data_IF_785952803968
#
_entry.id   IF_785952803968
#
_cell.length_a   1.000
_cell.length_b   1.000
_cell.length_c   1.000
_cell.angle_alpha   90.00
_cell.angle_beta   90.00
_cell.angle_gamma   90.00
#
_symmetry.space_group_name_H-M   'P 1'
#
loop_
_entity.id
_entity.type
_entity.pdbx_description
1 polymer ?
#
# COMPACT_ATOMS: atom_id res chain seq x y z
N UNK A 1 7.72 -37.77 58.63
CA UNK A 1 6.21 -36.84 57.64
C UNK A 1 6.89 -35.16 57.75
N UNK A 2 6.99 -34.11 58.23
CA UNK A 2 7.42 -33.33 58.06
C UNK A 2 9.04 -32.28 57.43
N UNK A 3 10.06 -33.26 57.44
CA UNK A 3 10.97 -32.95 56.86
C UNK A 3 10.52 -32.83 55.28
N UNK A 4 10.15 -33.71 54.48
CA UNK A 4 9.57 -33.62 53.19
C UNK A 4 9.15 -32.08 52.91
N UNK A 5 7.62 -31.92 53.29
CA UNK A 5 7.34 -30.64 53.39
C UNK A 5 8.33 -29.56 53.46
N UNK A 6 8.93 -29.36 53.74
CA UNK A 6 10.29 -28.12 54.09
C UNK A 6 11.06 -28.24 52.55
N UNK A 7 11.40 -29.49 52.18
CA UNK A 7 12.20 -29.60 50.93
C UNK A 7 11.55 -29.12 49.90
N UNK A 8 10.14 -29.32 49.50
CA UNK A 8 8.82 -29.25 48.99
C UNK A 8 9.12 -27.70 48.59
N UNK A 9 8.48 -27.42 49.58
CA UNK A 9 8.33 -25.93 49.77
C UNK A 9 9.86 -24.69 49.48
N UNK A 10 10.99 -25.46 49.73
CA UNK A 10 11.88 -24.66 49.56
C UNK A 10 12.10 -24.80 47.98
N UNK A 11 12.13 -25.96 47.30
CA UNK A 11 11.82 -26.46 46.04
C UNK A 11 11.37 -25.42 45.05
N UNK A 12 9.84 -25.20 45.54
CA UNK A 12 9.22 -24.12 44.79
C UNK A 12 9.52 -22.69 44.83
N UNK A 13 9.64 -22.27 45.73
CA UNK A 13 10.53 -20.96 46.14
C UNK A 13 11.50 -20.65 45.45
N UNK A 14 12.67 -21.56 44.99
CA UNK A 14 13.80 -21.46 44.39
C UNK A 14 13.32 -21.68 42.58
N UNK A 15 12.30 -22.38 42.84
CA UNK A 15 11.72 -22.39 41.25
C UNK A 15 10.86 -20.87 40.78
N UNK A 16 10.27 -20.55 41.31
CA UNK A 16 9.80 -18.95 41.35
C UNK A 16 10.65 -17.90 41.09
N UNK A 17 11.53 -17.81 41.89
CA UNK A 17 12.85 -17.20 41.86
C UNK A 17 13.62 -17.31 40.59
N UNK A 18 13.73 -18.53 40.14
CA UNK A 18 14.29 -19.04 38.72
C UNK A 18 13.43 -18.44 37.86
N UNK A 19 12.06 -18.50 37.50
CA UNK A 19 11.01 -18.06 36.61
C UNK A 19 11.40 -16.63 36.67
N UNK A 20 11.18 -15.75 37.83
CA UNK A 20 11.22 -14.31 37.91
C UNK A 20 12.68 -13.71 37.24
N UNK A 21 13.94 -14.42 37.09
CA UNK A 21 15.28 -14.33 37.10
C UNK A 21 14.82 -14.40 35.15
N UNK A 22 14.54 -15.50 34.92
CA UNK A 22 14.63 -16.02 33.52
C UNK A 22 13.29 -14.56 32.65
N UNK A 23 12.76 -14.38 33.12
CA UNK A 23 11.79 -13.39 32.49
C UNK A 23 12.56 -11.94 32.70
N UNK A 24 13.47 -11.92 34.01
CA UNK A 24 13.40 -10.47 34.17
C UNK A 24 14.99 -10.48 32.74
N UNK A 25 15.67 -11.27 32.73
CA UNK A 25 16.84 -11.98 31.73
C UNK A 25 16.03 -11.67 29.98
N UNK A 26 14.85 -12.56 30.04
CA UNK A 26 14.10 -12.13 28.75
C UNK A 26 13.84 -10.67 28.40
N UNK A 27 13.40 -9.83 29.10
CA UNK A 27 13.04 -8.11 29.26
C UNK A 27 14.30 -7.82 29.37
N UNK A 28 15.16 -7.68 29.89
CA UNK A 28 16.81 -7.05 29.56
C UNK A 28 17.26 -7.24 28.16
N UNK A 29 17.08 -8.50 27.85
CA UNK A 29 17.42 -9.37 26.28
C UNK A 29 16.74 -8.22 25.45
N UNK A 30 15.61 -8.25 25.21
CA UNK A 30 14.61 -7.47 24.98
C UNK A 30 15.28 -6.19 24.58
N UNK A 31 15.01 -5.63 25.88
CA UNK A 31 15.13 -4.10 26.09
C UNK A 31 16.57 -3.39 24.99
N UNK A 32 17.44 -4.48 25.21
CA UNK A 32 19.12 -4.60 24.59
C UNK A 32 18.91 -4.71 23.19
N UNK A 33 17.97 -5.83 22.58
CA UNK A 33 17.55 -5.79 21.01
C UNK A 33 17.04 -4.45 20.57
N UNK A 34 16.09 -4.11 20.86
CA UNK A 34 15.47 -2.91 20.96
C UNK A 34 16.25 -1.83 20.62
N UNK A 35 17.52 -1.68 21.74
CA UNK A 35 18.32 -0.36 22.23
C UNK A 35 19.30 -0.87 20.68
N UNK A 36 19.83 -1.96 20.68
CA UNK A 36 20.55 -2.21 19.33
C UNK A 36 19.98 -2.37 18.22
N UNK A 37 18.51 -2.29 18.09
CA UNK A 37 18.01 -1.80 16.79
C UNK A 37 18.21 -0.51 16.54
N UNK A 38 17.88 0.16 17.87
CA UNK A 38 17.54 1.96 17.34
C UNK A 38 18.71 2.71 17.64
N UNK A 39 20.04 1.93 18.01
CA UNK A 39 21.55 2.42 17.59
C UNK A 39 22.12 1.75 16.21
N UNK A 40 21.80 0.61 15.78
CA UNK A 40 22.22 0.17 14.13
C UNK A 40 21.08 1.09 13.42
N UNK A 41 20.12 1.49 13.32
CA UNK A 41 18.97 2.63 13.02
C UNK A 41 19.01 4.20 13.12
N UNK A 42 20.21 4.75 13.67
CA UNK A 42 20.21 5.92 14.66
C UNK A 42 21.69 6.34 14.98
N UNK A 43 22.68 5.29 15.17
CA UNK A 43 23.57 5.55 16.58
C UNK A 43 24.65 6.19 15.20
N UNK A 44 25.67 5.37 15.57
CA UNK A 44 26.98 6.52 15.41
C UNK A 44 27.24 6.46 13.67
N UNK A 45 26.53 5.75 12.68
CA UNK A 45 26.32 5.56 11.50
C UNK A 45 25.47 6.64 11.39
N UNK A 46 24.33 7.19 11.97
CA UNK A 46 23.81 8.67 11.58
C UNK A 46 24.34 9.82 12.10
N UNK A 47 25.22 9.83 12.95
CA UNK A 47 26.72 11.09 12.90
C UNK A 47 27.60 11.00 11.98
N UNK A 48 27.60 9.49 11.76
CA UNK A 48 28.48 9.82 10.37
C UNK A 48 28.28 10.01 8.85
N UNK A 49 26.94 9.37 8.58
CA UNK A 49 25.83 9.96 7.85
C UNK A 49 25.65 11.37 7.44
N UNK A 50 26.14 12.19 8.27
CA UNK A 50 25.67 13.72 8.31
C UNK A 50 25.96 14.81 7.26
N UNK A 51 26.71 14.01 5.67
CA UNK A 51 26.73 13.80 4.68
C UNK A 51 25.17 13.18 3.91
N UNK A 52 24.36 13.73 4.17
CA UNK A 52 23.22 12.89 3.78
C UNK A 52 23.06 12.46 2.37
N UNK A 53 23.99 11.19 1.94
CA UNK A 53 23.56 10.61 1.21
C UNK A 53 22.20 10.19 0.67
N UNK A 54 20.90 11.02 0.15
CA UNK A 54 19.71 10.67 -0.22
C UNK A 54 19.55 9.38 -1.51
N UNK A 55 19.75 8.41 -1.27
CA UNK A 55 19.92 7.06 -2.09
C UNK A 55 18.99 6.28 -1.69
N UNK A 56 18.63 5.47 -3.01
CA UNK A 56 17.59 4.46 -3.52
C UNK A 56 18.44 3.94 -4.15
N UNK A 57 17.84 2.23 -4.28
CA UNK A 57 17.67 1.79 -5.83
C UNK A 57 16.62 1.54 -6.36
N UNK A 58 16.71 2.12 -7.69
CA UNK A 58 15.45 2.06 -8.34
C UNK A 58 14.46 1.10 -9.23
N UNK A 59 13.65 0.54 -9.59
CA UNK A 59 13.21 -0.41 -10.85
C UNK A 59 14.06 -0.62 -11.58
N UNK A 60 14.63 -0.08 -12.32
CA UNK A 60 15.95 -0.48 -13.13
C UNK A 60 17.15 -1.38 -12.38
N UNK A 61 16.95 -1.12 -10.64
CA UNK A 61 18.15 -1.74 -10.42
C UNK A 61 19.17 -0.54 -10.38
N UNK A 62 19.05 0.34 -10.62
CA UNK A 62 20.14 1.59 -10.69
C UNK A 62 20.11 2.17 -8.94
N UNK A 63 21.33 2.63 -8.34
CA UNK A 63 21.17 3.36 -7.33
C UNK A 63 21.63 5.17 -8.13
N UNK A 64 20.19 5.42 -7.51
CA UNK A 64 20.34 6.96 -7.79
C UNK A 64 20.72 7.51 -6.39
N UNK A 65 21.45 8.65 -6.35
CA UNK A 65 22.15 9.42 -5.10
C UNK A 65 21.74 11.06 -5.48
N UNK A 66 21.11 11.61 -4.56
CA UNK A 66 21.27 13.29 -4.78
C UNK A 66 22.31 13.77 -3.91
N UNK A 67 22.76 15.23 -3.98
CA UNK A 67 23.93 15.44 -3.22
C UNK A 67 23.53 15.98 -2.48
N UNK A 68 22.22 16.70 -2.60
CA UNK A 68 21.11 17.24 -1.45
C UNK A 68 20.16 16.82 -1.45
N UNK A 69 19.64 17.63 -0.76
CA UNK A 69 17.74 17.24 -0.69
C UNK A 69 16.86 18.27 -0.98
N UNK A 70 16.06 17.25 -2.11
CA UNK A 70 15.77 17.48 -3.60
C UNK A 70 14.17 18.67 -2.91
N UNK A 71 14.62 20.24 -4.26
CA UNK A 71 13.45 21.28 -4.20
C UNK A 71 13.03 21.38 -5.43
N UNK A 72 13.19 20.69 -6.03
CA UNK A 72 12.92 20.62 -7.86
C UNK A 72 12.44 19.08 -8.24
N UNK A 73 11.23 18.85 -7.44
CA UNK A 73 10.75 17.54 -8.22
C UNK A 73 10.03 17.35 -9.54
N UNK A 74 10.06 16.58 -10.22
CA UNK A 74 9.01 15.97 -11.38
C UNK A 74 8.41 14.77 -11.04
N UNK A 75 7.03 14.80 -11.05
CA UNK A 75 6.60 13.50 -10.55
C UNK A 75 5.68 12.66 -11.83
N UNK A 76 6.10 11.94 -12.52
CA UNK A 76 5.67 11.32 -13.88
C UNK A 76 4.61 9.84 -13.53
N UNK A 77 3.67 10.11 -13.81
CA UNK A 77 2.21 9.30 -13.24
C UNK A 77 1.91 9.57 -12.18
N UNK A 78 0.09 8.97 -12.04
CA UNK A 78 -0.83 9.06 -10.66
C UNK A 78 -0.50 8.90 -9.34
N UNK A 79 0.28 7.91 -9.31
CA UNK A 79 0.57 6.98 -8.12
C UNK A 79 2.08 7.60 -7.48
N UNK A 80 2.88 8.23 -8.58
CA UNK A 80 3.86 9.16 -7.49
C UNK A 80 3.54 10.32 -7.66
N UNK A 81 2.90 10.62 -8.40
CA UNK A 81 2.17 12.55 -8.24
C UNK A 81 1.61 12.38 -7.06
N UNK A 82 0.78 11.35 -6.00
CA UNK A 82 0.46 10.91 -5.28
C UNK A 82 0.94 10.74 -3.95
N UNK A 83 2.23 10.21 -3.82
CA UNK A 83 3.28 10.00 -2.77
C UNK A 83 3.91 10.95 -2.89
N UNK A 84 4.88 11.29 -4.00
CA UNK A 84 5.38 12.78 -3.71
C UNK A 84 5.00 14.09 -3.21
N UNK A 85 3.66 14.27 -3.58
CA UNK A 85 3.05 15.16 -3.21
C UNK A 85 2.69 15.20 -1.88
N UNK A 86 2.54 14.52 -1.21
CA UNK A 86 2.38 13.87 0.13
C UNK A 86 3.44 13.59 1.11
N UNK A 87 4.88 13.48 0.69
CA UNK A 87 6.03 13.40 1.24
C UNK A 87 6.86 14.49 0.97
N UNK A 88 6.83 15.63 -0.37
CA UNK A 88 7.69 16.50 -0.17
C UNK A 88 6.72 17.51 -1.08
N UNK A 89 5.43 17.82 -1.00
CA UNK A 89 4.74 18.95 -1.79
C UNK A 89 5.18 20.20 -2.05
N UNK A 90 5.95 20.62 -1.63
CA UNK A 90 7.02 22.22 -1.39
C UNK A 90 7.52 21.92 -2.54
N UNK A 91 8.35 21.04 -2.95
CA UNK A 91 9.61 20.77 -3.72
C UNK A 91 8.57 20.24 -5.14
N UNK A 92 7.45 19.63 -5.03
CA UNK A 92 6.85 18.53 -6.70
C UNK A 92 6.66 20.47 -7.36
N UNK A 93 7.64 20.86 -8.52
CA UNK A 93 7.84 22.15 -9.39
C UNK A 93 6.28 21.62 -10.36
N UNK A 94 6.47 20.24 -10.61
CA UNK A 94 5.56 19.68 -11.70
C UNK A 94 4.97 18.27 -11.64
N UNK A 95 3.72 17.63 -12.30
CA UNK A 95 2.86 16.08 -12.31
C UNK A 95 2.80 16.38 -13.44
N UNK A 96 2.98 15.16 -14.57
CA UNK A 96 2.14 14.79 -15.74
C UNK A 96 0.83 14.44 -15.39
N UNK A 97 0.41 13.42 -14.64
CA UNK A 97 -0.71 13.44 -13.93
C UNK A 97 -1.46 13.79 -12.88
N UNK A 98 -2.54 13.81 -12.85
CA UNK A 98 -3.02 14.22 -11.50
C UNK A 98 -3.18 12.98 -10.49
N UNK A 99 -2.44 13.58 -9.29
CA UNK A 99 -2.86 12.54 -8.23
C UNK A 99 -3.89 12.06 -8.11
N UNK A 100 -4.29 10.84 -7.13
CA UNK A 100 -5.81 10.11 -6.91
C UNK A 100 -6.30 11.01 -5.85
N UNK A 101 -5.50 11.67 -4.91
CA UNK A 101 -5.95 12.49 -4.20
C UNK A 101 -5.72 13.85 -4.57
N UNK A 102 -6.75 14.77 -4.47
CA UNK A 102 -6.59 16.40 -4.75
C UNK A 102 -5.83 16.96 -3.56
N UNK A 103 -4.44 17.33 -4.07
CA UNK A 103 -3.52 18.15 -3.14
C UNK A 103 -3.35 19.27 -3.71
N UNK A 104 -3.44 20.52 -2.87
CA UNK A 104 -3.40 22.00 -3.35
C UNK A 104 -2.26 22.17 -3.78
N UNK A 105 -1.40 21.09 -3.44
CA UNK A 105 0.04 21.52 -3.73
C UNK A 105 0.64 21.33 -4.69
N UNK A 106 -0.18 20.96 -5.73
CA UNK A 106 0.76 20.61 -7.54
C UNK A 106 0.74 22.18 -8.33
N UNK A 107 1.65 22.57 -8.53
CA UNK A 107 2.14 23.97 -8.82
C UNK A 107 1.21 23.74 -10.48
N UNK A 108 2.22 22.60 -11.18
CA UNK A 108 2.23 22.79 -12.42
C UNK A 108 1.74 21.52 -13.15
N UNK A 109 1.08 21.58 -14.25
CA UNK A 109 0.61 19.79 -15.15
C UNK A 109 2.04 20.08 -16.12
N UNK A 110 2.88 18.84 -16.61
CA UNK A 110 3.43 19.13 -17.59
C UNK A 110 3.24 17.87 -18.47
N UNK A 111 3.57 17.85 -19.97
CA UNK A 111 3.16 17.37 -20.71
C UNK A 111 4.40 15.92 -20.07
N UNK A 112 4.42 14.50 -20.70
CA UNK A 112 5.53 13.45 -20.28
C UNK A 112 6.08 13.54 -21.53
N UNK A 113 6.87 14.81 -21.88
CA UNK A 113 8.07 14.70 -22.89
C UNK A 113 9.22 15.18 -21.85
N UNK A 114 10.38 14.55 -22.89
CA UNK A 114 11.61 14.80 -21.83
C UNK A 114 12.08 16.39 -22.23
N UNK A 115 11.39 17.05 -23.10
CA UNK A 115 12.28 17.85 -23.79
C UNK A 115 11.66 19.23 -22.43
N UNK A 116 10.03 19.01 -22.16
CA UNK A 116 9.70 20.20 -21.00
C UNK A 116 9.65 19.55 -19.85
N UNK A 117 10.40 18.09 -19.50
CA UNK A 117 10.64 17.90 -18.42
C UNK A 117 11.78 18.50 -18.00
N UNK A 118 13.19 18.27 -18.98
CA UNK A 118 14.53 19.17 -18.74
C UNK A 118 14.38 20.38 -18.59
N UNK A 119 13.55 21.29 -19.31
CA UNK A 119 13.18 22.56 -19.11
C UNK A 119 12.91 23.16 -17.63
N UNK A 120 12.23 22.38 -16.77
CA UNK A 120 11.90 22.63 -15.42
C UNK A 120 13.57 22.62 -14.47
N UNK A 121 14.07 22.14 -14.73
CA UNK A 121 15.63 21.67 -14.14
C UNK A 121 15.31 21.35 -13.09
N UNK A 122 14.95 20.21 -12.61
CA UNK A 122 14.60 19.34 -12.12
C UNK A 122 15.54 18.12 -11.30
N UNK A 123 15.82 18.11 -9.70
CA UNK A 123 17.06 17.92 -8.96
C UNK A 123 16.82 16.19 -9.58
N UNK A 124 14.92 15.79 -9.43
CA UNK A 124 15.26 14.74 -9.26
C UNK A 124 13.64 14.50 -10.29
N UNK A 125 13.83 13.26 -11.14
CA UNK A 125 12.24 12.98 -11.88
C UNK A 125 12.20 11.35 -10.83
N UNK A 126 11.08 11.64 -10.41
CA UNK A 126 10.47 9.84 -10.32
C UNK A 126 9.29 9.53 -10.90
N UNK A 127 9.27 8.53 -11.66
CA UNK A 127 8.52 7.79 -12.50
C UNK A 127 8.14 6.53 -12.16
N UNK A 128 7.02 6.49 -12.54
CA UNK A 128 5.87 5.58 -12.24
C UNK A 128 6.11 4.39 -13.92
N UNK A 129 5.92 2.77 -13.13
CA UNK A 129 6.04 1.95 -14.20
C UNK A 129 5.13 1.53 -15.20
N UNK A 130 4.91 2.29 -16.24
CA UNK A 130 4.04 2.15 -16.97
C UNK A 130 4.40 2.06 -18.34
N UNK A 131 3.66 2.10 -19.33
CA UNK A 131 4.12 1.34 -21.07
C UNK A 131 5.02 2.73 -21.44
N UNK A 132 4.26 3.87 -21.39
CA UNK A 132 4.71 4.95 -21.64
C UNK A 132 5.89 5.58 -21.32
N UNK A 133 5.80 5.50 -19.57
CA UNK A 133 6.52 6.26 -18.73
C UNK A 133 7.77 5.73 -18.63
N UNK A 134 7.88 4.23 -18.83
CA UNK A 134 9.35 3.57 -18.86
C UNK A 134 10.39 4.66 -20.23
N UNK A 135 9.81 4.78 -21.18
CA UNK A 135 10.70 5.55 -22.32
C UNK A 135 11.47 6.69 -21.64
N UNK A 136 10.67 7.37 -20.92
CA UNK A 136 11.67 8.63 -20.23
C UNK A 136 12.86 8.11 -20.20
N UNK A 137 12.78 6.81 -19.59
CA UNK A 137 14.00 6.93 -18.19
C UNK A 137 15.37 7.04 -18.93
N UNK A 138 15.57 6.14 -19.90
CA UNK A 138 16.60 6.41 -20.70
C UNK A 138 17.08 7.83 -21.21
N UNK A 139 16.16 8.48 -21.82
CA UNK A 139 16.71 10.15 -22.51
C UNK A 139 16.73 10.91 -21.58
N UNK A 140 16.18 10.90 -20.04
CA UNK A 140 16.40 11.46 -19.23
C UNK A 140 17.66 11.96 -18.60
N UNK A 141 18.01 10.53 -18.57
CA UNK A 141 19.24 10.44 -17.88
C UNK A 141 20.79 10.75 -18.98
N UNK A 142 20.06 10.35 -20.41
CA UNK A 142 21.10 10.78 -21.37
C UNK A 142 21.26 12.26 -21.34
N UNK A 143 20.10 13.09 -20.80
CA UNK A 143 20.32 14.49 -20.85
C UNK A 143 20.94 15.40 -18.96
N UNK A 144 21.50 14.16 -18.51
CA UNK A 144 22.10 14.13 -16.64
C UNK A 144 21.38 14.62 -16.16
N UNK A 145 19.87 14.36 -16.29
CA UNK A 145 18.59 14.18 -15.31
C UNK A 145 18.73 13.16 -14.51
N UNK A 146 18.71 13.33 -12.80
CA UNK A 146 18.77 12.12 -11.94
C UNK A 146 17.43 11.35 -12.28
N UNK A 147 17.14 10.23 -12.37
CA UNK A 147 16.06 9.55 -12.37
C UNK A 147 15.74 8.40 -11.76
N UNK A 148 14.24 8.16 -11.03
CA UNK A 148 14.15 6.97 -10.35
C UNK A 148 13.09 6.32 -10.85
N UNK A 149 13.05 4.97 -11.31
CA UNK A 149 11.85 4.88 -11.72
C UNK A 149 11.80 3.49 -10.24
N UNK A 150 10.32 3.69 -9.99
CA UNK A 150 9.11 3.14 -9.20
C UNK A 150 8.56 1.97 -9.83
N UNK A 151 8.74 1.05 -9.58
CA UNK A 151 8.12 -0.54 -10.09
C UNK A 151 6.61 -0.54 -9.73
N UNK A 152 5.55 -0.46 -10.10
CA UNK A 152 4.07 -1.07 -9.40
C UNK A 152 4.06 -2.01 -8.26
N UNK A 153 4.14 -1.36 -7.20
CA UNK A 153 4.11 -2.33 -6.42
C UNK A 153 3.22 -3.73 -6.48
N UNK A 154 2.98 -4.97 -5.66
CA UNK A 154 2.15 -5.90 -6.07
C UNK A 154 1.70 -6.38 -4.61
N UNK A 155 2.07 -6.03 -3.36
CA UNK A 155 1.97 -6.21 -2.11
C UNK A 155 2.12 -5.20 -1.63
N UNK A 156 1.74 -4.93 -0.09
CA UNK A 156 1.35 -4.37 0.53
C UNK A 156 2.94 -3.48 1.47
N UNK A 157 3.50 -5.01 1.67
CA UNK A 157 4.84 -4.40 1.83
C UNK A 157 5.91 -4.07 0.97
N UNK A 158 5.18 -3.63 -0.53
CA UNK A 158 5.92 -3.12 -1.29
C UNK A 158 5.61 -1.55 -1.47
N UNK A 159 4.35 -1.33 -1.06
CA UNK A 159 4.21 -0.03 -1.21
C UNK A 159 4.82 0.63 0.37
N UNK A 160 5.20 -0.35 1.36
CA UNK A 160 5.62 0.57 2.40
C UNK A 160 6.92 0.43 2.10
N UNK A 161 7.57 -0.05 1.62
CA UNK A 161 9.33 0.04 0.91
C UNK A 161 9.37 1.35 0.25
N UNK A 162 8.42 1.38 -0.64
CA UNK A 162 8.60 2.43 -1.55
C UNK A 162 8.63 3.72 -1.62
N UNK A 163 7.42 3.66 -0.41
CA UNK A 163 7.63 4.75 0.46
C UNK A 163 8.50 5.53 1.74
N UNK A 164 9.21 4.25 2.52
CA UNK A 164 10.49 4.47 3.06
C UNK A 164 11.49 4.75 1.93
N UNK A 165 11.94 4.06 0.49
CA UNK A 165 12.78 4.32 0.37
C UNK A 165 12.99 5.52 -0.74
N UNK A 166 11.57 6.04 -1.00
CA UNK A 166 11.11 7.20 -1.40
C UNK A 166 11.37 8.61 -0.50
N UNK A 167 10.98 8.22 0.65
CA UNK A 167 10.76 9.11 1.73
C UNK A 167 13.10 9.33 2.06
N UNK A 168 13.50 8.41 1.88
CA UNK A 168 14.94 8.52 1.94
C UNK A 168 15.64 9.21 0.89
N UNK A 169 15.01 9.21 -0.14
CA UNK A 169 15.54 9.38 -1.48
C UNK A 169 15.48 11.06 -1.62
N UNK A 170 14.37 11.86 -0.66
CA UNK A 170 14.27 12.97 -0.99
C UNK A 170 14.27 13.89 0.46
N UNK A 171 14.92 13.09 1.40
CA UNK A 171 15.45 13.45 2.61
C UNK A 171 14.07 14.06 3.72
N UNK A 172 13.27 12.79 3.65
CA UNK A 172 12.18 12.87 3.79
C UNK A 172 10.79 11.39 4.98
N UNK A 173 12.10 11.54 5.58
CA UNK A 173 12.03 9.92 6.62
C UNK A 173 11.09 10.20 7.48
N UNK A 174 11.03 11.04 8.35
CA UNK A 174 10.10 11.12 9.67
C UNK A 174 8.65 11.29 8.68
N UNK A 175 8.51 11.92 7.51
CA UNK A 175 7.34 12.31 6.87
C UNK A 175 6.81 10.67 6.34
N UNK A 176 7.63 9.97 5.79
CA UNK A 176 7.07 8.41 5.10
C UNK A 176 6.99 7.83 6.30
N UNK A 177 7.39 7.86 7.43
CA UNK A 177 7.28 6.94 8.57
C UNK A 177 6.25 7.03 9.35
N UNK A 178 5.35 8.66 9.23
CA UNK A 178 4.24 9.03 9.55
C UNK A 178 3.31 8.37 8.70
N UNK A 179 3.43 8.40 7.06
CA UNK A 179 2.79 7.59 6.19
C UNK A 179 2.32 6.42 6.45
N UNK A 180 3.47 5.38 6.27
CA UNK A 180 3.43 4.32 6.59
C UNK A 180 2.83 4.27 8.44
N UNK A 181 2.77 5.18 9.09
CA UNK A 181 1.85 4.63 10.65
C UNK A 181 0.93 4.94 10.07
N UNK A 182 0.16 5.57 9.64
CA UNK A 182 -1.12 5.43 9.20
C UNK A 182 -1.76 4.52 8.66
N UNK A 183 -1.16 3.74 7.49
CA UNK A 183 -0.78 2.89 6.48
C UNK A 183 -1.72 1.41 7.59
N UNK A 184 -0.81 0.99 8.13
CA UNK A 184 -0.49 0.34 9.22
C UNK A 184 -1.15 0.10 10.25
N UNK A 185 -2.15 1.68 11.51
CA UNK A 185 -3.61 1.79 11.68
C UNK A 185 -4.74 1.15 10.87
N UNK A 186 -5.22 1.89 9.58
CA UNK A 186 -5.64 0.78 9.26
C UNK A 186 -5.86 -0.48 8.49
N UNK A 187 -4.78 -1.36 8.92
CA UNK A 187 -4.47 -2.29 9.06
C UNK A 187 -4.36 -3.54 10.19
N UNK A 188 -3.99 -2.86 11.19
CA UNK A 188 -4.52 -3.01 12.28
C UNK A 188 -6.05 -3.25 12.63
N UNK A 189 -6.73 -2.17 12.65
CA UNK A 189 -8.19 -1.65 12.12
C UNK A 189 -8.85 -2.78 11.58
N UNK A 190 -8.42 -3.30 10.70
CA UNK A 190 -8.80 -4.30 9.31
C UNK A 190 -8.79 -6.03 10.66
N UNK A 191 -7.43 -5.82 11.12
CA UNK A 191 -7.09 -7.20 11.50
C UNK A 191 -8.22 -7.54 12.88
N UNK A 192 -8.57 -6.31 13.25
CA UNK A 192 -9.71 -6.36 14.81
C UNK A 192 -10.48 -6.43 14.73
N UNK A 193 -11.30 -5.68 13.15
CA UNK A 193 -12.45 -6.05 12.75
C UNK A 193 -12.93 -8.00 12.36
N UNK A 194 -11.82 -8.87 11.54
CA UNK A 194 -11.14 -9.46 10.88
C UNK A 194 -11.50 -10.58 12.75
N UNK A 195 -10.86 -10.77 13.51
CA UNK A 195 -11.12 -11.19 14.80
C UNK A 195 -12.38 -11.27 15.28
N UNK A 196 -12.81 -10.27 15.40
CA UNK A 196 -13.82 -9.70 16.22
C UNK A 196 -15.59 -11.36 14.92
N UNK A 197 -15.00 -11.13 13.95
CA UNK A 197 -15.70 -12.48 12.88
C UNK A 197 -15.11 -12.97 12.27
N UNK A 198 -13.86 -13.96 12.99
CA UNK A 198 -13.34 -14.78 12.74
C UNK A 198 -14.12 -16.35 12.60
N UNK A 199 -15.05 -16.54 13.61
CA UNK A 199 -16.17 -17.49 13.01
C UNK A 199 -17.30 -17.51 12.23
N UNK A 200 -17.50 -16.57 10.91
CA UNK A 200 -18.58 -15.83 10.55
C UNK A 200 -17.97 -16.66 8.85
N UNK A 201 -18.29 -17.54 8.23
CA UNK A 201 -18.44 -18.16 7.02
C UNK A 201 -17.45 -17.08 5.85
N UNK A 202 -16.33 -17.51 5.72
CA UNK A 202 -15.51 -16.66 5.02
C UNK A 202 -16.38 -16.46 3.26
N UNK A 203 -16.31 -15.02 3.38
CA UNK A 203 -16.95 -14.46 2.20
C UNK A 203 -16.03 -14.46 0.70
N UNK A 204 -16.68 -14.60 -0.26
CA UNK A 204 -16.13 -14.48 -1.83
C UNK A 204 -16.18 -13.04 -2.36
N UNK A 205 -15.20 -12.20 -2.61
CA UNK A 205 -15.59 -10.70 -2.69
C UNK A 205 -14.59 -11.05 -4.31
N UNK A 206 -15.74 -10.14 -5.40
CA UNK A 206 -15.13 -9.43 -6.50
C UNK A 206 -15.28 -7.82 -6.24
N UNK A 207 -13.66 -7.58 -6.77
CA UNK A 207 -13.86 -6.22 -7.25
C UNK A 207 -13.63 -6.31 -8.62
N UNK A 208 -14.94 -5.46 -8.93
CA UNK A 208 -15.41 -5.60 -10.59
C UNK A 208 -16.06 -4.16 -11.00
N UNK A 209 -15.14 -3.47 -12.06
CA UNK A 209 -16.68 -2.40 -13.14
C UNK A 209 -16.07 -3.09 -14.69
N UNK A 210 -16.86 -1.98 -15.44
CA UNK A 210 -16.61 -2.10 -16.67
C UNK A 210 -15.28 -2.60 -17.23
N UNK A 211 -14.30 -2.10 -16.54
CA UNK A 211 -12.90 -2.82 -16.93
C UNK A 211 -12.60 -4.15 -16.89
N UNK A 212 -13.17 -4.72 -15.80
CA UNK A 212 -13.17 -6.30 -15.71
C UNK A 212 -12.89 -6.35 -14.35
N UNK A 213 -12.60 -7.97 -13.72
CA UNK A 213 -12.83 -8.70 -12.89
C UNK A 213 -11.24 -8.26 -12.13
N UNK A 214 -10.79 -7.24 -10.90
CA UNK A 214 -9.60 -7.25 -10.58
C UNK A 214 -9.23 -8.47 -9.46
N UNK A 215 -7.71 -8.40 -8.81
CA UNK A 215 -7.80 -9.49 -7.98
C UNK A 215 -6.86 -10.54 -8.49
N UNK A 216 -6.41 -10.58 -9.45
CA UNK A 216 -6.05 -11.44 -10.11
C UNK A 216 -4.35 -12.25 -9.47
N UNK A 217 -3.81 -13.34 -9.33
CA UNK A 217 -3.02 -13.63 -8.57
C UNK A 217 -1.26 -12.62 -8.98
N UNK A 218 -0.61 -12.47 -7.76
CA UNK A 218 0.45 -11.01 -7.64
C UNK A 218 0.19 -9.83 -8.03
N UNK A 219 -0.85 -9.52 -8.21
CA UNK A 219 -1.43 -8.04 -7.59
C UNK A 219 -1.39 -7.60 -6.43
N UNK A 220 -2.09 -6.14 -6.22
CA UNK A 220 -1.84 -5.28 -4.94
C UNK A 220 -3.07 -5.77 -4.12
N UNK A 221 -4.97 -5.62 -5.64
CA UNK A 221 -5.71 -6.02 -4.80
C UNK A 221 -5.66 -7.50 -4.68
N UNK A 222 -4.81 -8.90 -4.95
CA UNK A 222 -4.93 -9.82 -4.30
C UNK A 222 -4.54 -9.53 -3.15
N UNK A 223 -3.45 -9.15 -2.84
CA UNK A 223 -2.78 -8.98 -1.30
C UNK A 223 -3.96 -8.11 -0.33
N UNK A 224 -4.31 -7.15 -0.91
CA UNK A 224 -5.29 -6.27 0.16
C UNK A 224 -6.32 -7.76 0.02
N UNK A 225 -6.86 -8.18 -0.70
CA UNK A 225 -7.79 -8.93 0.06
C UNK A 225 -7.58 -9.79 1.03
N UNK A 226 -6.41 -10.76 0.92
CA UNK A 226 -5.58 -11.40 1.58
C UNK A 226 -5.88 -10.82 3.03
N UNK A 227 -5.23 -9.79 3.29
CA UNK A 227 -5.36 -8.53 4.86
C UNK A 227 -6.83 -8.55 5.21
N UNK A 228 -7.45 -8.47 4.36
CA UNK A 228 -9.02 -8.73 4.80
C UNK A 228 -9.73 -10.01 5.04
N UNK A 229 -8.84 -10.93 4.46
CA UNK A 229 -9.15 -12.27 4.77
C UNK A 229 -10.47 -12.95 4.73
N UNK A 230 -10.61 -12.42 3.34
CA UNK A 230 -11.76 -12.76 2.21
C UNK A 230 -11.08 -13.78 1.16
N UNK A 231 -12.18 -14.61 0.65
CA UNK A 231 -11.89 -15.25 -1.09
C UNK A 231 -12.16 -14.48 -2.13
N UNK A 232 -11.13 -14.49 -2.85
CA UNK A 232 -11.09 -13.47 -3.84
C UNK A 232 -11.21 -14.20 -4.65
N UNK A 233 -12.60 -13.78 -5.59
CA UNK A 233 -13.02 -14.53 -7.08
C UNK A 233 -12.26 -14.04 -7.98
N UNK A 234 -11.42 -13.52 -8.62
CA UNK A 234 -10.26 -13.74 -9.24
C UNK A 234 -9.72 -15.17 -9.43
N UNK A 235 -9.29 -15.09 -8.40
CA UNK A 235 -8.32 -16.53 -7.80
C UNK A 235 -9.13 -17.42 -8.39
N UNK A 236 -10.56 -17.70 -7.86
CA UNK A 236 -11.43 -18.75 -7.95
C UNK A 236 -12.02 -19.20 -8.89
N UNK A 237 -12.18 -17.90 -10.35
CA UNK A 237 -12.37 -18.14 -11.48
C UNK A 237 -11.45 -18.88 -12.05
N UNK A 238 -9.73 -18.77 -11.90
CA UNK A 238 -9.14 -18.85 -12.22
C UNK A 238 -8.34 -17.88 -13.17
N UNK A 239 -8.60 -16.90 -13.22
CA UNK A 239 -7.98 -15.72 -14.01
C UNK A 239 -6.39 -15.87 -13.86
N UNK A 240 -5.78 -15.97 -14.89
CA UNK A 240 -4.46 -16.18 -15.27
C UNK A 240 -3.46 -14.35 -14.65
N UNK A 241 -2.39 -14.17 -15.07
CA UNK A 241 -1.21 -13.31 -14.46
C UNK A 241 -1.85 -12.07 -16.10
N UNK A 242 -1.92 -12.89 -17.02
CA UNK A 242 -2.03 -11.48 -18.48
C UNK A 242 -3.00 -10.90 -18.63
N UNK A 243 -4.15 -11.25 -18.35
CA UNK A 243 -5.23 -10.57 -18.49
C UNK A 243 -6.31 -9.90 -16.88
N UNK A 244 -6.92 -8.84 -17.21
CA UNK A 244 -8.15 -8.79 -16.51
C UNK A 244 -9.21 -9.87 -16.87
N UNK A 245 -9.86 -10.28 -15.51
CA UNK A 245 -10.83 -11.14 -15.67
C UNK A 245 -12.04 -10.48 -16.12
N UNK A 246 -13.01 -11.52 -17.32
CA UNK A 246 -13.92 -11.16 -17.78
C UNK A 246 -15.37 -11.22 -16.59
N UNK A 247 -16.45 -10.56 -17.55
CA UNK A 247 -18.32 -10.46 -16.89
C UNK A 247 -18.30 -12.21 -16.75
N UNK A 248 -17.54 -13.32 -18.06
CA UNK A 248 -17.85 -14.86 -17.23
C UNK A 248 -16.68 -15.15 -15.94
N UNK A 249 -16.15 -14.76 -15.81
CA UNK A 249 -15.35 -14.91 -15.01
C UNK A 249 -15.92 -14.48 -13.24
N UNK A 250 -16.56 -13.71 -13.39
CA UNK A 250 -17.00 -13.11 -12.39
C UNK A 250 -18.14 -13.87 -12.17
N UNK A 251 -19.35 -14.53 -13.42
CA UNK A 251 -20.08 -15.43 -13.38
C UNK A 251 -19.57 -16.55 -12.48
N UNK A 252 -18.82 -17.67 -13.31
CA UNK A 252 -17.62 -18.26 -12.60
C UNK A 252 -17.91 -18.16 -11.22
N UNK A 253 -17.32 -17.10 -10.51
CA UNK A 253 -16.46 -17.23 -9.50
C UNK A 253 -18.22 -17.04 -8.71
N UNK A 254 -18.98 -16.31 -8.71
CA UNK A 254 -20.67 -16.44 -8.18
C UNK A 254 -20.06 -15.51 -6.43
N UNK A 255 -19.47 -14.70 -6.58
CA UNK A 255 -19.42 -14.06 -5.67
C UNK A 255 -20.35 -13.58 -4.41
N UNK A 256 -20.15 -13.85 -3.20
CA UNK A 256 -21.16 -13.23 -2.27
C UNK A 256 -21.21 -11.84 -1.98
N UNK A 257 -20.17 -10.96 -2.73
CA UNK A 257 -20.26 -9.62 -2.43
C UNK A 257 -19.36 -9.13 -3.88
N UNK A 258 -19.87 -7.78 -4.35
CA UNK A 258 -19.61 -7.38 -5.04
C UNK A 258 -18.80 -6.06 -4.99
N UNK A 259 -17.36 -5.60 -4.92
CA UNK A 259 -16.97 -3.95 -4.81
C UNK A 259 -16.87 -3.33 -5.98
N UNK A 260 -17.61 -2.26 -6.40
CA UNK A 260 -17.12 -1.48 -7.55
C UNK A 260 -16.10 -0.54 -7.39
N UNK A 261 -14.94 -0.11 -7.75
CA UNK A 261 -14.15 0.54 -8.37
C UNK A 261 -14.98 2.08 -8.67
N UNK A 262 -15.30 3.19 -7.96
CA UNK A 262 -15.83 4.16 -9.20
C UNK A 262 -14.79 5.82 -8.58
N UNK A 263 -15.13 6.03 -9.69
CA UNK A 263 -14.02 7.42 -8.94
C UNK A 263 -15.80 8.58 -8.93
N UNK A 264 -15.76 8.76 -7.30
CA UNK A 264 -16.93 9.15 -6.55
C UNK A 264 -16.97 10.76 -6.93
N UNK A 265 -15.96 11.18 -7.37
CA UNK A 265 -15.45 13.06 -7.73
C UNK A 265 -16.12 13.20 -8.91
N UNK A 266 -15.89 12.55 -9.75
CA UNK A 266 -16.91 12.38 -11.39
C UNK A 266 -17.59 13.45 -11.88
N UNK A 267 -17.84 14.08 -12.54
CA UNK A 267 -18.93 15.14 -12.89
C UNK A 267 -20.17 14.29 -12.92
N UNK A 268 -19.68 13.34 -13.76
CA UNK A 268 -20.83 12.02 -14.36
C UNK A 268 -21.38 11.26 -13.15
N UNK A 269 -20.79 11.61 -11.90
CA UNK A 269 -20.62 10.31 -10.77
C UNK A 269 -22.21 10.16 -10.28
N UNK A 270 -23.27 9.33 -10.64
CA UNK A 270 -24.37 8.92 -10.49
C UNK A 270 -24.65 7.36 -9.66
N UNK A 271 -24.22 7.69 -8.59
CA UNK A 271 -24.75 6.41 -7.20
C UNK A 271 -25.59 5.47 -7.98
N UNK A 272 -26.77 6.23 -8.27
CA UNK A 272 -28.38 5.00 -8.69
C UNK A 272 -28.07 4.24 -10.20
N UNK A 273 -27.60 5.18 -11.33
CA UNK A 273 -27.29 4.55 -12.12
C UNK A 273 -26.59 3.45 -12.22
N UNK A 274 -25.23 2.90 -11.26
CA UNK A 274 -24.08 2.38 -11.15
C UNK A 274 -24.98 1.35 -10.57
N UNK A 275 -25.81 1.08 -9.40
CA UNK A 275 -26.51 0.12 -8.79
C UNK A 275 -27.15 -0.52 -9.90
N UNK A 276 -27.89 0.21 -10.36
CA UNK A 276 -29.04 -0.07 -11.59
C UNK A 276 -28.44 -0.82 -12.62
N UNK A 277 -27.12 -0.51 -13.31
CA UNK A 277 -26.21 -1.14 -14.02
C UNK A 277 -26.26 -2.77 -13.41
N UNK A 278 -25.99 -2.98 -12.11
CA UNK A 278 -25.57 -3.68 -11.75
C UNK A 278 -27.22 -5.09 -11.28
N UNK A 279 -27.48 -4.76 -10.68
CA UNK A 279 -28.99 -4.84 -10.34
C UNK A 279 -30.00 -5.33 -11.08
N UNK A 280 -30.19 -4.68 -12.46
CA UNK A 280 -30.94 -4.92 -13.70
C UNK A 280 -30.23 -5.31 -14.65
N UNK A 281 -29.31 -5.79 -14.82
CA UNK A 281 -28.49 -6.89 -15.61
C UNK A 281 -28.80 -8.35 -15.75
N UNK A 282 -29.90 -8.87 -16.49
CA UNK A 282 -30.02 -10.08 -16.86
C UNK A 282 -28.75 -11.36 -16.54
N UNK A 283 -28.14 -11.04 -17.35
CA UNK A 283 -26.49 -11.76 -16.70
C UNK A 283 -26.37 -12.11 -15.70
N UNK A 284 -26.37 -11.01 -14.79
CA UNK A 284 -25.90 -11.13 -13.32
C UNK A 284 -26.51 -11.89 -12.52
N UNK A 285 -28.21 -11.50 -12.98
CA UNK A 285 -29.13 -11.69 -11.88
C UNK A 285 -29.69 -12.83 -11.08
N UNK A 286 -28.27 -13.97 -11.65
CA UNK A 286 -28.26 -15.36 -10.95
C UNK A 286 -27.24 -15.01 -9.61
N UNK A 287 -26.25 -14.17 -9.89
CA UNK A 287 -25.10 -14.60 -8.54
C UNK A 287 -25.63 -14.32 -7.42
N UNK A 288 -25.07 -14.35 -6.34
CA UNK A 288 -25.40 -14.73 -4.89
C UNK A 288 -25.43 -12.73 -4.22
N UNK A 289 -24.47 -12.26 -4.61
CA UNK A 289 -24.16 -10.86 -4.86
C UNK A 289 -25.73 -9.95 -5.39
N UNK A 290 -26.06 -10.58 -6.44
CA UNK A 290 -26.93 -9.65 -6.26
C UNK A 290 -28.22 -9.55 -6.01
N UNK A 291 -28.59 -11.44 -5.90
CA UNK A 291 -29.86 -11.56 -5.25
C UNK A 291 -29.75 -11.42 -3.97
N UNK A 292 -29.10 -10.96 -2.86
CA UNK A 292 -28.38 -10.38 -1.37
C UNK A 292 -28.26 -8.83 -1.20
N UNK A 293 -28.25 -8.08 -2.73
CA UNK A 293 -27.88 -7.19 -2.86
C UNK A 293 -26.98 -6.52 -2.02
N UNK A 294 -25.91 -7.03 -2.14
CA UNK A 294 -24.86 -7.20 -1.87
C UNK A 294 -23.67 -6.77 -3.02
N UNK A 295 -23.87 -5.70 -3.47
CA UNK A 295 -23.28 -4.44 -4.30
C UNK A 295 -22.70 -3.43 -3.78
N UNK A 296 -21.53 -2.99 -3.37
CA UNK A 296 -20.72 -2.21 -2.31
C UNK A 296 -20.07 -0.89 -3.50
N UNK A 297 -20.35 0.54 -3.70
CA UNK A 297 -19.49 1.32 -4.52
C UNK A 297 -18.54 1.74 -3.32
N UNK A 298 -16.67 1.68 -3.98
CA UNK A 298 -15.90 1.90 -3.05
C UNK A 298 -15.17 2.87 -3.98
N UNK A 299 -14.86 3.89 -3.36
CA UNK A 299 -13.84 5.29 -4.14
C UNK A 299 -12.50 4.20 -4.94
N UNK A 300 -12.38 4.63 -5.91
CA UNK A 300 -11.30 4.58 -6.86
C UNK A 300 -10.51 4.96 -6.00
N UNK A 301 -9.64 5.85 -4.99
CA UNK A 301 -8.58 6.48 -4.95
C UNK A 301 -7.95 5.34 -3.38
N UNK A 302 -9.28 5.15 -3.03
CA UNK A 302 -9.12 4.01 -1.82
C UNK A 302 -8.66 2.41 -2.33
N UNK A 303 -8.80 2.10 -2.91
CA UNK A 303 -8.44 0.44 -4.29
C UNK A 303 -7.71 0.63 -4.96
N UNK A 304 -7.81 1.64 -6.28
CA UNK A 304 -6.54 1.20 -7.23
C UNK A 304 -5.50 2.40 -7.28
N UNK A 305 -4.97 3.63 -6.10
CA UNK A 305 -3.84 3.98 -5.77
C UNK A 305 -2.74 3.18 -5.04
N UNK A 306 -2.09 3.00 -5.93
CA UNK A 306 -0.65 2.08 -5.39
C UNK A 306 0.35 2.90 -4.56
N UNK A 307 -0.06 4.19 -3.37
CA UNK A 307 -0.02 4.15 -2.39
C UNK A 307 -0.51 4.01 -0.98
N UNK A 308 0.43 4.58 0.10
CA UNK A 308 0.11 4.28 1.27
C UNK A 308 -1.42 4.17 1.96
N UNK A 309 -2.54 4.96 1.19
CA UNK A 309 -4.00 5.08 1.00
C UNK A 309 -4.44 3.61 0.74
N UNK A 310 -3.84 2.66 0.36
CA UNK A 310 -4.27 1.08 0.25
C UNK A 310 -4.69 0.63 2.00
N UNK A 311 -4.19 1.26 2.73
CA UNK A 311 -4.36 0.98 4.07
C UNK A 311 -6.37 1.62 4.31
N UNK A 312 -6.61 2.55 4.02
CA UNK A 312 -7.60 2.71 3.48
C UNK A 312 -8.67 1.89 3.01
N UNK A 313 -8.23 1.60 2.00
CA UNK A 313 -8.70 0.54 1.03
C UNK A 313 -9.03 -0.44 1.64
N UNK A 314 -7.55 -0.98 1.91
CA UNK A 314 -8.18 -2.55 3.09
C UNK A 314 -9.27 -2.32 4.24
N UNK A 315 -9.17 -1.41 4.85
CA UNK A 315 -10.51 -1.00 6.11
C UNK A 315 -11.52 -1.00 5.34
N UNK A 316 -11.62 0.15 4.31
CA UNK A 316 -12.98 -0.10 3.53
C UNK A 316 -13.94 -1.22 3.21
N UNK A 317 -13.06 -1.88 2.26
CA UNK A 317 -13.37 -3.51 1.79
C UNK A 317 -13.90 -4.50 3.30
N UNK A 318 -12.84 -4.22 4.52
CA UNK A 318 -13.28 -4.96 5.62
C UNK A 318 -14.62 -4.65 6.61
N UNK A 319 -14.62 -2.81 6.17
CA UNK A 319 -16.12 -2.32 6.70
C UNK A 319 -17.41 -3.18 5.65
N UNK A 320 -16.69 -3.33 4.31
CA UNK A 320 -18.10 -3.90 3.45
C UNK A 320 -18.40 -5.23 3.57
N UNK A 321 -17.30 -6.04 3.86
CA UNK A 321 -17.65 -7.36 3.99
C UNK A 321 -17.81 -7.95 5.45
N UNK A 322 -17.46 -7.03 6.58
CA UNK A 322 -18.14 -7.00 8.22
C UNK A 322 -18.93 -6.36 8.91
N UNK A 323 -20.14 -5.50 7.93
CA UNK A 323 -21.28 -4.89 7.84
C UNK A 323 -22.38 -5.86 8.29
N UNK A 324 -22.69 -5.87 9.51
CA UNK A 324 -24.12 -6.34 9.91
C UNK A 324 -25.16 -5.66 9.62
#
# INVERSE_FOLDING_TARGET
FESIGGELMQLRRLMIVLAICIVGLVVAAFGMYRSWQNFTSGGLFGILSSHGHYMMVDGTSTTVTLDHKAERIVAVGPNVADLVSELAGDSVVATTAAPYQVTNTIKQRVAPDVNAIVALKPDIVIIEDGAESIELVSPLREKGVKVALLRAPVTVKDVEDQTRNVGKLLGRESKADSLIATMMNYIRDTESLRFAHRDDPKQTVAVYNENGLYGKPKTLIADMLTYVGVDNAAAKSGVKQSNFGTKADLIKADPDIIIVPMDIHAPDYNRDAIYANYYNDPVLANLKAIKNKKVSIVPTDALLAKSYHIGRGIYTIAQVVYAR
#
